data_IF_720583518257
#
_entry.id   IF_720583518257
#
_cell.length_a   1.000
_cell.length_b   1.000
_cell.length_c   1.000
_cell.angle_alpha   90.00
_cell.angle_beta   90.00
_cell.angle_gamma   90.00
#
_symmetry.space_group_name_H-M   'P 1'
#
loop_
_entity.id
_entity.type
_entity.pdbx_description
1 polymer ?
#
# COMPACT_ATOMS: atom_id res chain seq x y z
N UNK A 1 -7.08 2.30 -3.65
CA UNK A 1 -5.91 2.22 -2.30
C UNK A 1 -5.07 1.94 -3.60
N UNK A 2 -4.57 1.04 -3.54
CA UNK A 2 -3.36 0.15 -4.65
C UNK A 2 -3.05 0.97 -5.60
N UNK A 3 -4.57 1.11 -6.33
CA UNK A 3 -4.55 1.13 -7.94
C UNK A 3 -4.27 3.25 -8.19
N UNK A 4 -5.54 3.13 -7.11
CA UNK A 4 -5.08 4.96 -7.56
C UNK A 4 -3.29 5.35 -7.10
N UNK A 5 -2.75 4.41 -6.16
CA UNK A 5 -1.29 5.01 -5.59
C UNK A 5 -0.35 4.80 -6.88
N UNK A 6 -0.61 3.73 -7.65
CA UNK A 6 -0.05 3.33 -8.88
C UNK A 6 -0.21 3.98 -10.00
N UNK A 7 -1.55 4.36 -10.40
CA UNK A 7 -1.38 5.24 -11.32
C UNK A 7 -1.54 7.08 -11.12
N UNK A 8 -1.63 7.40 -10.02
CA UNK A 8 -1.45 9.22 -9.15
C UNK A 8 -0.17 9.19 -8.40
N UNK A 9 0.59 8.30 -7.95
CA UNK A 9 2.12 8.03 -7.47
C UNK A 9 1.25 8.76 -5.36
N UNK A 10 0.22 9.02 -5.62
CA UNK A 10 -0.75 9.65 -4.05
C UNK A 10 -1.86 9.08 -3.78
N UNK A 11 -2.23 9.36 -2.53
CA UNK A 11 -3.49 8.76 -1.78
C UNK A 11 -4.38 10.18 -0.95
N UNK A 12 -5.38 11.13 -1.42
CA UNK A 12 -6.15 11.69 -1.14
C UNK A 12 -7.61 11.42 -0.39
N UNK A 13 -7.98 12.38 0.11
CA UNK A 13 -9.46 11.77 0.72
C UNK A 13 -10.61 12.18 -0.71
N UNK A 14 -10.43 12.74 -1.39
CA UNK A 14 -10.78 13.11 -2.43
C UNK A 14 -10.81 12.22 -3.44
N UNK A 15 -9.70 11.31 -3.48
CA UNK A 15 -9.77 9.73 -4.36
C UNK A 15 -10.46 8.79 -4.10
N UNK A 16 -11.54 9.12 -2.80
CA UNK A 16 -12.52 8.25 -2.71
C UNK A 16 -14.03 8.64 -3.33
N UNK A 17 -13.86 9.98 -4.03
CA UNK A 17 -15.19 10.65 -4.73
C UNK A 17 -15.69 9.72 -5.38
N UNK A 18 -16.96 10.17 -5.76
CA UNK A 18 -17.98 9.45 -6.88
C UNK A 18 -17.14 9.60 -8.55
N UNK A 19 -16.58 11.23 -8.81
CA UNK A 19 -16.17 11.27 -9.42
C UNK A 19 -14.35 10.35 -9.86
N UNK A 20 -13.50 10.06 -8.86
CA UNK A 20 -12.18 10.10 -9.02
C UNK A 20 -12.60 7.98 -9.75
N UNK A 21 -14.06 7.62 -8.53
CA UNK A 21 -13.99 5.94 -8.89
C UNK A 21 -14.53 6.01 -10.09
N UNK A 22 -15.07 6.53 -11.12
CA UNK A 22 -15.60 6.41 -12.37
C UNK A 22 -14.06 6.48 -13.38
N UNK A 23 -13.00 6.53 -13.40
CA UNK A 23 -12.09 6.10 -13.99
C UNK A 23 -11.73 4.77 -14.44
N UNK A 24 -12.01 4.81 -15.51
CA UNK A 24 -12.23 2.80 -15.82
C UNK A 24 -11.06 2.15 -15.30
N UNK A 25 -9.59 3.11 -15.19
CA UNK A 25 -8.66 2.76 -15.39
C UNK A 25 -8.03 1.68 -13.92
N UNK A 26 -8.69 2.52 -13.04
CA UNK A 26 -8.95 2.22 -11.79
C UNK A 26 -9.41 0.20 -11.67
N UNK A 27 -10.80 0.25 -11.95
CA UNK A 27 -11.07 -0.76 -12.41
C UNK A 27 -10.05 -2.15 -13.24
N UNK A 28 -10.07 -1.49 -14.40
CA UNK A 28 -9.05 -2.09 -15.55
C UNK A 28 -7.72 -2.64 -14.42
N UNK A 29 -7.08 -1.59 -13.90
CA UNK A 29 -5.65 -2.26 -12.90
C UNK A 29 -6.59 -3.15 -11.37
N UNK A 30 -7.77 -2.98 -11.00
CA UNK A 30 -7.89 -3.93 -9.71
C UNK A 30 -8.51 -5.42 -10.28
N UNK A 31 -9.02 -5.40 -11.52
CA UNK A 31 -9.09 -6.82 -12.00
C UNK A 31 -7.86 -7.39 -12.32
N UNK A 32 -6.64 -7.05 -12.47
CA UNK A 32 -5.36 -7.66 -12.71
C UNK A 32 -5.04 -7.71 -11.23
N UNK A 33 -5.39 -7.56 -10.16
CA UNK A 33 -4.47 -7.55 -8.59
C UNK A 33 -5.11 -8.93 -8.17
N UNK A 34 -3.81 -9.79 -7.94
CA UNK A 34 -4.03 -11.26 -7.07
C UNK A 34 -3.73 -10.94 -5.66
N UNK A 35 -4.32 -10.71 -4.79
CA UNK A 35 -4.59 -11.08 -3.02
C UNK A 35 -3.94 -12.10 -2.38
N UNK A 36 -2.76 -12.52 -1.77
CA UNK A 36 -2.59 -13.82 -1.37
C UNK A 36 -2.74 -13.74 0.25
N UNK A 37 -2.58 -14.35 0.90
CA UNK A 37 -2.36 -14.39 2.38
C UNK A 37 -0.35 -14.47 2.74
N UNK A 38 -0.04 -13.83 3.33
CA UNK A 38 1.06 -14.58 3.95
C UNK A 38 0.90 -14.77 5.53
N UNK A 39 1.09 -16.07 5.56
CA UNK A 39 0.59 -16.27 6.87
C UNK A 39 1.65 -15.52 8.13
N UNK A 40 2.60 -15.67 7.71
CA UNK A 40 3.97 -14.96 8.96
C UNK A 40 3.19 -13.29 9.41
N UNK A 41 2.75 -12.96 8.15
CA UNK A 41 2.28 -11.00 8.31
C UNK A 41 1.13 -11.39 9.19
N UNK A 42 0.05 -12.04 9.29
CA UNK A 42 -1.00 -12.72 10.11
C UNK A 42 -0.45 -12.93 11.73
N UNK A 43 0.31 -13.72 11.83
CA UNK A 43 0.99 -13.93 13.32
C UNK A 43 1.87 -12.61 13.52
N UNK A 44 2.66 -11.95 12.64
CA UNK A 44 3.43 -11.17 13.36
C UNK A 44 2.47 -9.85 13.72
N UNK A 45 1.26 -9.87 13.24
CA UNK A 45 -0.11 -8.58 13.12
C UNK A 45 -0.39 -8.81 14.34
N UNK A 46 -0.34 -9.72 14.85
CA UNK A 46 -0.93 -10.07 16.73
C UNK A 46 -0.04 -10.09 17.40
N UNK A 47 1.27 -10.61 17.01
CA UNK A 47 2.41 -10.46 17.96
C UNK A 47 2.49 -9.27 18.36
N UNK A 48 2.49 -8.93 20.15
CA UNK A 48 2.39 -7.58 20.64
C UNK A 48 3.45 -7.09 20.76
N UNK A 49 5.12 -7.70 20.90
CA UNK A 49 6.14 -7.26 20.39
C UNK A 49 6.17 -6.27 19.18
N UNK A 50 5.49 -6.89 17.99
CA UNK A 50 5.95 -6.38 16.57
C UNK A 50 4.54 -5.58 16.11
N UNK A 51 3.29 -5.96 15.80
CA UNK A 51 1.41 -5.33 15.62
C UNK A 51 2.18 -5.09 14.75
N UNK A 52 2.82 -5.66 13.14
CA UNK A 52 3.24 -5.39 12.34
C UNK A 52 2.04 -5.31 11.41
N UNK A 53 2.18 -4.34 10.03
CA UNK A 53 0.99 -4.27 9.33
C UNK A 53 1.60 -4.41 7.86
N UNK A 54 2.09 -5.46 7.29
CA UNK A 54 3.05 -5.94 6.70
C UNK A 54 2.36 -6.03 5.41
N UNK A 55 2.76 -5.66 4.03
CA UNK A 55 2.44 -5.63 2.93
C UNK A 55 3.38 -5.81 1.87
N UNK A 56 3.51 -6.82 0.86
CA UNK A 56 4.18 -6.87 -0.41
C UNK A 56 3.49 -6.74 -1.58
N UNK A 57 4.39 -6.09 -2.45
CA UNK A 57 3.19 -5.76 -3.70
C UNK A 57 4.74 -6.04 -5.07
N UNK A 58 4.55 -6.62 -6.07
CA UNK A 58 5.38 -6.66 -7.13
C UNK A 58 4.09 -6.71 -8.30
N UNK A 59 4.49 -6.04 -9.42
CA UNK A 59 4.19 -5.85 -10.52
C UNK A 59 4.61 -6.61 -12.13
N UNK A 60 3.84 -7.28 -12.54
CA UNK A 60 4.14 -7.96 -13.56
C UNK A 60 3.71 -7.71 -15.16
N UNK A 61 4.68 -7.36 -15.78
CA UNK A 61 4.08 -6.43 -16.90
C UNK A 61 3.58 -7.70 -18.57
N UNK A 62 3.42 -7.37 -19.34
CA UNK A 62 2.98 -8.13 -20.30
C UNK A 62 4.02 -8.64 -21.18
N UNK A 63 4.80 -7.78 -21.18
CA UNK A 63 6.24 -7.82 -22.16
C UNK A 63 7.16 -9.57 -20.97
N UNK A 64 6.86 -9.94 -19.92
CA UNK A 64 7.12 -10.78 -19.38
C UNK A 64 8.33 -10.27 -17.72
N UNK A 65 8.23 -9.08 -18.22
CA UNK A 65 9.14 -8.41 -16.64
C UNK A 65 8.50 -8.24 -16.10
N UNK A 66 8.98 -7.81 -14.73
CA UNK A 66 8.38 -7.34 -13.32
C UNK A 66 9.14 -6.59 -12.37
N UNK A 67 8.43 -5.86 -11.95
CA UNK A 67 9.03 -4.77 -10.69
C UNK A 67 9.66 -6.23 -9.66
N UNK A 68 10.45 -4.94 -8.91
CA UNK A 68 11.33 -5.92 -7.73
C UNK A 68 10.21 -5.92 -6.59
N UNK A 69 10.20 -6.89 -5.90
CA UNK A 69 9.26 -6.90 -4.89
C UNK A 69 9.33 -5.94 -3.66
N UNK A 70 8.80 -5.12 -3.55
CA UNK A 70 8.44 -4.02 -2.34
C UNK A 70 8.15 -4.50 -1.05
N UNK A 71 8.51 -4.47 0.05
CA UNK A 71 7.79 -5.14 1.11
C UNK A 71 7.97 -3.67 2.23
N UNK A 72 6.72 -3.81 2.79
CA UNK A 72 6.95 -2.41 4.18
C UNK A 72 5.52 -3.31 5.21
N UNK A 73 6.65 -3.35 6.30
CA UNK A 73 6.37 -4.27 7.27
C UNK A 73 5.75 -3.17 8.28
N UNK A 74 6.13 -1.91 8.39
CA UNK A 74 5.66 -1.41 9.34
C UNK A 74 5.01 0.13 8.49
N UNK A 75 3.90 0.13 8.68
CA UNK A 75 3.62 1.84 7.94
C UNK A 75 4.27 2.98 9.04
N UNK A 76 4.68 3.90 8.21
CA UNK A 76 4.95 5.58 8.71
C UNK A 76 4.39 5.96 10.30
N UNK A 77 3.35 5.91 10.54
CA UNK A 77 2.70 5.98 11.38
C UNK A 77 3.41 5.39 12.75
N UNK A 78 3.77 4.11 12.63
CA UNK A 78 4.17 3.05 13.44
C UNK A 78 5.20 3.48 14.24
N UNK A 79 5.16 2.80 15.63
CA UNK A 79 6.15 3.28 16.60
C UNK A 79 7.99 3.08 16.26
N UNK A 80 7.91 2.00 15.80
CA UNK A 80 9.09 1.69 14.88
C UNK A 80 9.60 2.64 13.57
N UNK A 81 9.05 2.95 13.13
CA UNK A 81 9.66 4.39 12.40
C UNK A 81 9.17 5.71 12.79
N UNK A 82 9.13 5.96 13.88
CA UNK A 82 8.78 7.42 14.81
C UNK A 82 9.84 8.49 14.29
N UNK A 83 11.09 8.06 13.89
CA UNK A 83 12.01 8.82 13.54
C UNK A 83 11.59 9.56 12.48
N UNK A 84 11.56 8.67 11.31
CA UNK A 84 10.64 9.00 10.01
C UNK A 84 9.32 9.56 9.76
N UNK A 85 8.42 9.09 10.37
CA UNK A 85 7.37 9.86 10.45
C UNK A 85 6.97 10.92 10.97
N UNK A 86 7.65 11.37 12.21
CA UNK A 86 8.00 12.91 12.87
C UNK A 86 7.73 14.28 12.15
N UNK A 87 8.24 14.09 10.71
CA UNK A 87 8.36 14.77 9.37
C UNK A 87 7.43 15.20 8.92
N UNK A 88 6.51 13.52 8.71
CA UNK A 88 5.00 13.71 8.00
C UNK A 88 3.99 14.21 8.72
N UNK A 89 4.31 13.67 9.98
CA UNK A 89 2.98 14.35 11.32
C UNK A 89 3.45 15.89 10.98
N UNK A 90 4.45 16.31 11.44
CA UNK A 90 4.59 17.59 11.26
C UNK A 90 3.75 18.96 10.06
N UNK A 91 4.07 18.03 9.47
CA UNK A 91 3.49 18.52 7.92
C UNK A 91 2.36 18.54 7.70
N UNK A 92 1.31 17.47 8.31
CA UNK A 92 -0.18 17.04 7.78
C UNK A 92 -1.03 18.23 8.91
N UNK A 93 -0.51 18.89 9.89
CA UNK A 93 -0.96 19.80 11.26
C UNK A 93 -0.71 21.13 10.67
#
# INVERSE_FOLDING_TARGET
MVAIGLLKGDLVAEDYEDEVAQNPRIDELRSKMVVTENKKYSEDYLDPEKRSIANKLRVLFKDGSSTQEIEVEYPIGHRRRRNEGFLCLRKSF
#
